data_IF_223762130130
#
_entry.id   IF_223762130130
#
_cell.length_a   1.000
_cell.length_b   1.000
_cell.length_c   1.000
_cell.angle_alpha   90.00
_cell.angle_beta   90.00
_cell.angle_gamma   90.00
#
_symmetry.space_group_name_H-M   'P 1'
#
loop_
_entity.id
_entity.type
_entity.pdbx_description
1 polymer ?
#
# COMPACT_ATOMS: atom_id res chain seq x y z
N UNK A 1 -0.30 26.52 19.70
CA UNK A 1 -0.76 25.42 20.77
C UNK A 1 -1.94 25.11 20.57
N UNK A 2 -2.07 23.97 19.64
CA UNK A 2 -3.62 23.30 19.36
C UNK A 2 -3.73 22.50 20.01
N UNK A 3 -4.87 22.90 21.39
CA UNK A 3 -5.32 21.46 22.27
C UNK A 3 -6.15 20.54 21.44
N UNK A 4 -5.82 19.63 20.52
CA UNK A 4 -6.52 18.38 20.04
C UNK A 4 -7.22 17.93 21.02
N UNK A 5 -8.60 17.44 21.46
CA UNK A 5 -10.03 17.02 22.04
C UNK A 5 -9.20 15.36 21.68
N UNK A 6 -9.20 14.92 22.61
CA UNK A 6 -8.36 13.15 23.16
C UNK A 6 -9.39 12.44 22.74
N UNK A 7 -10.39 12.12 21.90
CA UNK A 7 -11.14 11.21 21.60
C UNK A 7 -10.81 10.25 20.08
N UNK A 8 -9.35 10.84 19.62
CA UNK A 8 -9.30 9.83 18.65
C UNK A 8 -8.57 8.57 19.25
N UNK A 9 -8.74 7.31 18.59
CA UNK A 9 -8.14 6.18 19.14
C UNK A 9 -7.01 5.75 18.57
N UNK A 10 -5.53 5.14 18.59
CA UNK A 10 -4.81 4.82 18.28
C UNK A 10 -4.38 3.44 17.77
N UNK A 11 -3.84 3.07 16.89
CA UNK A 11 -3.48 1.38 17.03
C UNK A 11 -1.85 1.26 17.99
N UNK A 12 -0.90 2.30 17.44
CA UNK A 12 0.25 2.30 17.98
C UNK A 12 0.13 3.12 19.88
N UNK A 13 1.17 1.59 20.60
CA UNK A 13 1.19 2.40 22.08
C UNK A 13 -0.64 2.74 22.46
N UNK A 14 -1.32 1.99 21.98
CA UNK A 14 -2.62 2.02 22.30
C UNK A 14 -3.02 1.01 23.58
N UNK A 15 -3.32 1.99 24.36
CA UNK A 15 -3.84 1.43 25.60
C UNK A 15 -5.30 0.01 26.01
N UNK A 16 -5.85 0.17 24.73
CA UNK A 16 -7.20 -0.67 24.26
C UNK A 16 -5.90 -2.23 24.05
N UNK A 17 -7.17 -3.27 24.81
CA UNK A 17 -6.69 -4.92 23.92
C UNK A 17 -7.17 -4.67 22.51
N UNK A 18 -6.63 -5.70 21.89
CA UNK A 18 -6.26 -5.72 20.44
C UNK A 18 -8.27 -6.33 19.73
N UNK A 19 -9.27 -6.50 20.95
CA UNK A 19 -10.25 -6.70 20.18
C UNK A 19 -10.80 -4.83 19.76
N UNK A 20 -10.79 -4.44 21.11
CA UNK A 20 -11.43 -3.16 21.05
C UNK A 20 -10.41 -2.17 20.09
N UNK A 21 -9.49 -2.37 19.41
CA UNK A 21 -8.68 -1.72 18.94
C UNK A 21 -9.22 -2.27 17.77
N UNK A 22 -9.96 -3.42 16.97
CA UNK A 22 -10.26 -3.88 15.94
C UNK A 22 -11.95 -3.22 15.92
N UNK A 23 -12.36 -3.03 17.26
CA UNK A 23 -13.87 -2.71 17.44
C UNK A 23 -13.76 -1.23 17.12
N UNK A 24 -12.95 -0.09 17.27
CA UNK A 24 -12.51 1.27 16.96
C UNK A 24 -12.35 1.28 15.56
N UNK A 25 -11.22 0.26 15.04
CA UNK A 25 -11.27 0.59 13.68
C UNK A 25 -12.52 0.30 12.59
N UNK A 26 -13.25 -0.51 13.24
CA UNK A 26 -14.59 -0.66 12.28
C UNK A 26 -15.79 0.32 12.33
N UNK A 27 -15.41 1.01 13.41
CA UNK A 27 -16.58 2.15 14.00
C UNK A 27 -16.49 3.20 13.41
N UNK A 28 -14.91 3.51 13.09
CA UNK A 28 -14.24 4.33 12.30
C UNK A 28 -13.80 5.44 13.60
N UNK A 29 -13.40 4.66 14.27
CA UNK A 29 -12.62 5.57 15.42
C UNK A 29 -11.33 5.98 15.46
N UNK A 30 -10.53 5.42 14.75
CA UNK A 30 -9.59 5.55 13.98
C UNK A 30 -9.33 5.93 12.18
N UNK A 31 -9.41 7.02 12.19
CA UNK A 31 -9.16 8.01 11.13
C UNK A 31 -8.25 7.32 10.40
N UNK A 32 -8.25 7.18 8.94
CA UNK A 32 -6.91 6.61 8.34
C UNK A 32 -6.69 7.79 7.02
N UNK A 33 -5.92 7.91 6.76
CA UNK A 33 -5.07 9.05 5.63
C UNK A 33 -4.44 8.14 4.59
N UNK A 34 -4.76 7.90 3.22
CA UNK A 34 -4.11 7.20 2.31
C UNK A 34 -3.31 8.16 1.38
N UNK A 35 -2.51 8.27 0.80
CA UNK A 35 -1.79 9.31 -0.04
C UNK A 35 -1.16 8.75 -1.24
N UNK A 36 -1.70 8.83 -2.20
CA UNK A 36 -1.60 8.71 -3.75
C UNK A 36 -3.18 8.12 -3.69
N UNK A 37 -4.01 8.90 -5.03
CA UNK A 37 -5.00 8.22 -5.36
C UNK A 37 -4.94 7.95 -6.84
N UNK A 38 -3.65 7.32 -6.91
CA UNK A 38 -3.70 6.45 -8.32
C UNK A 38 -4.03 5.01 -8.79
N UNK A 39 -3.86 4.28 -9.24
CA UNK A 39 -4.11 2.97 -9.75
C UNK A 39 -4.12 2.21 -8.62
N UNK A 40 -3.32 2.01 -7.51
CA UNK A 40 -3.07 1.56 -6.48
C UNK A 40 -3.77 2.06 -5.40
N UNK A 41 -3.36 3.29 -5.31
CA UNK A 41 -3.92 3.97 -3.90
C UNK A 41 -5.46 4.04 -3.94
N UNK A 42 -6.58 4.03 -5.28
CA UNK A 42 -7.29 4.48 -5.04
C UNK A 42 -8.46 3.10 -4.69
N UNK A 43 -8.08 2.17 -5.11
CA UNK A 43 -8.33 0.70 -4.85
C UNK A 43 -8.54 0.29 -3.20
N UNK A 44 -6.92 0.60 -2.91
CA UNK A 44 -6.61 0.58 -1.35
C UNK A 44 -7.61 1.87 -0.30
N UNK A 45 -7.74 2.79 -0.65
CA UNK A 45 -8.48 3.71 -0.21
C UNK A 45 -9.95 3.52 -0.23
N UNK A 46 -10.32 2.93 -1.24
CA UNK A 46 -11.80 2.53 -1.44
C UNK A 46 -12.15 1.32 0.16
N UNK A 47 -11.22 0.06 -0.28
CA UNK A 47 -11.13 -1.02 0.11
C UNK A 47 -11.33 -0.69 2.23
N UNK A 48 -9.73 0.27 2.42
CA UNK A 48 -9.79 0.81 3.79
C UNK A 48 -11.15 1.52 4.36
N UNK A 49 -12.14 2.42 3.50
CA UNK A 49 -13.15 3.09 3.69
C UNK A 49 -14.14 2.11 3.77
N UNK A 50 -14.15 1.07 2.85
CA UNK A 50 -15.40 -0.14 3.20
C UNK A 50 -15.18 -0.64 4.86
N UNK A 51 -13.96 -0.93 5.27
CA UNK A 51 -13.30 -1.50 6.43
C UNK A 51 -14.09 -0.64 7.57
N UNK A 52 -13.06 0.52 7.53
CA UNK A 52 -12.87 1.42 8.45
C UNK A 52 -14.37 2.30 8.85
N UNK A 53 -15.10 2.69 7.83
CA UNK A 53 -16.03 3.96 7.35
C UNK A 53 -15.50 5.06 7.60
N UNK A 54 -14.34 5.61 8.07
CA UNK A 54 -13.45 6.55 7.97
C UNK A 54 -11.94 6.72 7.52
N UNK A 55 -12.18 7.12 5.66
CA UNK A 55 -10.85 7.19 5.15
C UNK A 55 -10.75 8.66 4.48
N UNK A 56 -9.63 9.31 4.72
CA UNK A 56 -9.15 9.69 4.14
C UNK A 56 -8.33 10.50 3.00
N UNK A 57 -8.27 9.89 1.59
CA UNK A 57 -7.70 10.10 0.15
C UNK A 57 -7.42 11.41 0.47
N UNK A 58 -5.94 11.48 0.07
CA UNK A 58 -4.91 12.70 -0.36
C UNK A 58 -4.22 12.36 -1.93
N UNK A 59 -4.13 13.18 -2.88
CA UNK A 59 -3.57 13.20 -3.93
C UNK A 59 -3.58 14.95 -4.43
N UNK A 60 -2.40 14.91 -5.11
CA UNK A 60 -1.62 16.33 -5.79
C UNK A 60 -2.78 16.66 -6.49
N UNK A 61 -3.34 15.81 -7.40
CA UNK A 61 -4.38 16.34 -8.43
C UNK A 61 -5.84 16.82 -8.53
N UNK A 62 -6.00 18.01 -8.50
CA UNK A 62 -7.64 18.55 -8.00
C UNK A 62 -8.47 17.80 -8.61
N UNK A 63 -8.42 17.58 -9.89
CA UNK A 63 -8.82 16.74 -10.64
C UNK A 63 -9.37 15.23 -10.30
N UNK A 64 -8.52 14.60 -9.48
CA UNK A 64 -8.85 13.27 -9.19
C UNK A 64 -9.28 13.42 -7.70
N UNK A 65 -8.85 14.56 -6.59
CA UNK A 65 -9.89 14.71 -5.43
C UNK A 65 -11.39 15.36 -6.06
N UNK A 66 -11.69 15.99 -7.09
CA UNK A 66 -13.15 16.33 -7.59
C UNK A 66 -13.68 15.10 -7.94
N UNK A 67 -13.23 14.17 -8.57
CA UNK A 67 -13.49 13.32 -9.13
C UNK A 67 -13.63 12.32 -8.19
N UNK A 68 -13.59 11.51 -7.17
CA UNK A 68 -13.36 10.74 -5.52
C UNK A 68 -14.66 11.61 -5.10
N UNK A 69 -14.59 13.12 -4.44
CA UNK A 69 -15.45 13.14 -3.94
C UNK A 69 -16.76 13.50 -4.68
N UNK A 70 -17.45 13.44 -5.92
CA UNK A 70 -18.41 13.57 -6.92
C UNK A 70 -18.79 11.77 -6.92
N UNK A 71 -18.37 10.91 -6.58
CA UNK A 71 -18.42 9.28 -6.18
C UNK A 71 -17.86 8.73 -7.51
N UNK A 72 -16.89 9.37 -8.52
CA UNK A 72 -16.27 9.49 -9.64
C UNK A 72 -15.63 8.73 -9.89
N UNK A 73 -15.06 7.45 -10.36
CA UNK A 73 -13.69 6.77 -10.11
C UNK A 73 -12.93 6.76 -11.60
N UNK A 74 -11.82 7.96 -10.79
CA UNK A 74 -11.02 8.60 -12.02
C UNK A 74 -10.23 7.37 -12.70
N UNK A 75 -9.92 5.84 -12.04
CA UNK A 75 -8.79 5.09 -12.28
C UNK A 75 -9.80 3.78 -13.01
N UNK A 76 -9.43 4.06 -14.40
CA UNK A 76 -9.59 2.84 -15.41
C UNK A 76 -9.39 1.23 -14.90
N UNK A 77 -10.00 0.57 -15.92
CA UNK A 77 -9.75 -0.82 -15.94
C UNK A 77 -9.21 -1.81 -14.58
N UNK A 78 -9.91 -1.43 -13.46
CA UNK A 78 -10.16 -1.83 -12.20
C UNK A 78 -11.82 -2.17 -11.84
N UNK A 79 -12.22 -3.63 -12.37
CA UNK A 79 -13.51 -3.52 -11.92
C UNK A 79 -13.69 -3.88 -10.81
N UNK A 80 -15.04 -3.15 -10.63
CA UNK A 80 -15.75 -3.23 -9.12
C UNK A 80 -15.37 -2.15 -8.39
N UNK A 81 -13.78 -1.22 -8.69
CA UNK A 81 -13.47 0.21 -8.55
C UNK A 81 -14.56 1.20 -8.50
N UNK A 82 -15.31 1.50 -9.45
CA UNK A 82 -16.38 2.74 -9.54
C UNK A 82 -17.44 2.48 -8.67
N UNK A 83 -18.12 1.31 -8.34
CA UNK A 83 -18.88 1.08 -7.62
C UNK A 83 -18.62 0.88 -6.66
N UNK A 84 -17.24 0.74 -6.08
CA UNK A 84 -17.15 1.04 -4.41
C UNK A 84 -16.56 2.36 -4.00
N UNK A 85 -15.95 3.00 -5.00
CA UNK A 85 -16.09 4.75 -4.74
C UNK A 85 -16.84 5.23 -4.36
N UNK A 86 -18.08 4.98 -5.65
CA UNK A 86 -19.46 5.55 -5.56
C UNK A 86 -20.06 5.27 -4.09
N UNK A 87 -20.23 4.05 -3.60
CA UNK A 87 -20.68 3.56 -2.46
C UNK A 87 -20.05 4.31 -1.44
N UNK A 88 -18.91 4.18 -1.04
CA UNK A 88 -18.05 4.67 0.05
C UNK A 88 -18.60 6.22 0.18
N UNK A 89 -18.19 6.72 -0.97
CA UNK A 89 -18.27 8.46 -0.56
C UNK A 89 -20.12 9.04 -0.37
N UNK A 90 -20.64 7.59 -1.27
CA UNK A 90 -22.21 8.47 -0.94
C UNK A 90 -22.47 8.05 0.75
N UNK A 91 -22.35 7.03 1.06
CA UNK A 91 -21.42 6.76 2.83
C UNK A 91 -21.31 7.49 3.62
N UNK A 92 -20.61 8.77 3.20
CA UNK A 92 -19.45 9.47 3.55
C UNK A 92 -17.81 9.18 4.40
N UNK A 93 -17.79 7.45 3.90
CA UNK A 93 -16.93 6.87 4.70
C UNK A 93 -15.74 6.77 3.79
N UNK A 94 -15.67 7.53 2.59
CA UNK A 94 -14.59 7.89 1.79
C UNK A 94 -14.73 9.44 1.45
N UNK A 95 -13.62 10.12 1.76
CA UNK A 95 -13.31 11.49 0.92
C UNK A 95 -12.02 12.00 0.55
N UNK A 96 -11.89 13.01 -0.32
CA UNK A 96 -10.69 13.20 -0.54
C UNK A 96 -9.81 14.97 -0.45
N UNK A 97 -8.98 15.14 -0.26
CA UNK A 97 -8.41 17.08 -0.26
C UNK A 97 -6.61 16.20 -0.91
N UNK A 98 -7.21 17.99 -1.49
CA UNK A 98 -5.66 18.41 -2.19
C UNK A 98 -4.28 18.45 -1.26
N UNK A 99 -4.73 18.92 0.01
CA UNK A 99 -3.38 18.93 0.94
C UNK A 99 -3.14 18.17 1.95
N UNK A 100 -2.01 17.75 1.29
CA UNK A 100 -1.52 16.28 1.86
C UNK A 100 -1.27 16.22 4.12
N UNK A 101 -1.28 17.53 4.53
CA UNK A 101 -1.14 18.09 6.04
C UNK A 101 -2.32 18.16 6.17
N UNK A 102 -3.44 18.73 5.53
CA UNK A 102 -4.62 18.38 6.48
C UNK A 102 -5.18 17.11 6.37
N UNK A 103 -5.11 16.39 5.37
CA UNK A 103 -5.33 14.82 5.63
C UNK A 103 -4.30 14.08 6.89
N UNK A 104 -3.17 14.47 7.14
CA UNK A 104 -2.32 13.82 8.23
C UNK A 104 -3.02 14.37 9.88
N UNK A 105 -3.18 15.49 9.56
CA UNK A 105 -4.15 16.49 10.76
C UNK A 105 -4.81 15.62 11.24
N UNK A 106 -5.53 14.56 10.56
CA UNK A 106 -7.06 14.69 11.24
C UNK A 106 -6.57 13.12 11.18
N UNK A 107 -5.62 12.25 10.29
CA UNK A 107 -5.64 10.80 10.98
C UNK A 107 -5.11 10.35 11.70
N UNK A 108 -5.23 9.03 12.39
CA UNK A 108 -4.42 8.24 13.34
C UNK A 108 -3.21 7.37 12.32
N UNK A 109 -3.69 7.11 11.23
CA UNK A 109 -3.20 5.67 10.80
C UNK A 109 -3.22 6.67 8.87
N UNK A 110 -1.91 6.45 8.79
CA UNK A 110 -1.55 7.27 7.56
C UNK A 110 -0.70 6.03 6.46
N UNK A 111 -1.02 5.87 5.46
CA UNK A 111 -0.71 4.73 4.56
C UNK A 111 -0.56 5.47 3.25
N UNK A 112 1.38 5.92 3.21
CA UNK A 112 1.99 5.92 1.77
C UNK A 112 1.98 5.19 0.93
N UNK A 113 1.33 5.56 -0.72
CA UNK A 113 1.38 4.53 -1.56
C UNK A 113 1.59 5.49 -3.31
N UNK A 114 2.69 6.18 -3.11
CA UNK A 114 3.04 7.12 -3.98
C UNK A 114 3.60 6.38 -5.23
N UNK A 115 3.73 7.07 -6.48
CA UNK A 115 5.01 6.56 -7.33
C UNK A 115 6.73 6.79 -6.43
N UNK A 116 7.16 5.31 -7.04
CA UNK A 116 8.74 5.93 -6.95
C UNK A 116 9.34 5.14 -8.11
N UNK A 117 10.27 6.22 -8.78
CA UNK A 117 10.79 6.04 -10.19
C UNK A 117 11.88 5.57 -9.82
N UNK A 118 12.51 5.09 -11.36
CA UNK A 118 14.41 5.14 -10.72
C UNK A 118 14.53 6.17 -12.15
N UNK A 119 15.52 6.74 -11.75
CA UNK A 119 16.36 8.08 -12.69
C UNK A 119 17.18 7.36 -12.85
N UNK A 120 18.23 6.97 -13.94
CA UNK A 120 19.59 6.72 -14.49
C UNK A 120 20.21 5.84 -13.36
N UNK A 121 19.15 4.57 -13.39
CA UNK A 121 19.42 3.53 -12.15
C UNK A 121 19.36 3.51 -10.95
N UNK A 122 18.91 5.07 -10.04
CA UNK A 122 19.05 4.89 -8.92
C UNK A 122 17.31 5.63 -8.59
N UNK A 123 17.14 5.15 -7.24
CA UNK A 123 15.88 4.89 -6.89
C UNK A 123 15.46 6.71 -6.77
N UNK A 124 14.09 7.26 -7.24
CA UNK A 124 13.82 8.81 -7.28
C UNK A 124 12.52 8.51 -6.07
N UNK A 125 13.24 9.26 -4.17
CA UNK A 125 12.29 8.91 -3.13
C UNK A 125 11.33 10.30 -2.91
N UNK A 126 12.03 11.23 -3.93
CA UNK A 126 11.59 12.59 -4.17
C UNK A 126 9.87 12.91 -3.28
N UNK A 127 8.91 12.23 -4.12
CA UNK A 127 7.99 11.88 -4.19
C UNK A 127 7.46 11.27 -2.25
N UNK A 128 8.13 9.87 -1.85
CA UNK A 128 7.92 10.08 -0.73
C UNK A 128 8.68 10.74 0.84
N UNK A 129 9.59 11.48 0.05
CA UNK A 129 9.88 12.57 0.92
C UNK A 129 9.11 13.46 1.38
N UNK A 130 8.94 13.95 0.26
CA UNK A 130 7.81 15.05 0.07
C UNK A 130 6.27 15.01 0.95
N UNK A 131 5.70 13.62 0.59
CA UNK A 131 4.58 13.17 1.53
C UNK A 131 4.88 12.41 3.20
N UNK A 132 5.92 11.94 3.39
CA UNK A 132 6.70 12.38 4.82
C UNK A 132 6.39 13.62 5.35
N UNK A 133 6.94 14.43 4.96
CA UNK A 133 7.27 15.88 5.46
C UNK A 133 5.90 16.58 5.52
N UNK A 134 4.95 16.33 4.89
CA UNK A 134 3.20 16.69 5.03
C UNK A 134 2.79 15.39 6.47
N UNK A 135 3.28 14.41 6.30
CA UNK A 135 2.67 13.22 7.51
C UNK A 135 3.11 14.11 8.76
N UNK A 136 4.47 14.58 8.85
CA UNK A 136 5.35 15.32 9.71
C UNK A 136 4.46 16.41 10.46
N UNK A 137 4.42 16.54 9.82
CA UNK A 137 3.46 18.03 9.81
C UNK A 137 2.49 17.87 10.87
N UNK A 138 1.69 17.05 10.59
CA UNK A 138 0.17 16.81 10.87
C UNK A 138 0.37 15.43 11.82
N UNK A 139 1.70 14.85 12.22
CA UNK A 139 1.78 13.70 13.49
C UNK A 139 1.50 13.89 14.57
N UNK A 140 1.07 12.69 14.97
CA UNK A 140 0.65 12.71 16.77
C UNK A 140 1.18 11.62 17.21
N UNK A 141 1.38 12.00 18.50
CA UNK A 141 1.44 10.74 19.22
C UNK A 141 0.42 9.69 19.42
N UNK A 142 1.33 8.57 18.82
CA UNK A 142 -0.04 7.56 18.63
C UNK A 142 -0.08 6.85 17.26
N UNK A 143 0.24 7.91 16.63
CA UNK A 143 -0.30 7.62 15.15
C UNK A 143 0.63 6.03 14.59
N UNK A 144 0.32 5.99 13.06
CA UNK A 144 0.67 4.68 12.68
C UNK A 144 1.05 5.23 11.15
N UNK A 145 2.38 5.27 10.55
CA UNK A 145 2.82 5.38 9.38
C UNK A 145 2.93 3.65 8.82
N UNK A 146 2.52 3.56 7.61
CA UNK A 146 2.19 2.34 6.90
C UNK A 146 3.05 2.64 5.75
N UNK A 147 4.15 2.31 5.46
CA UNK A 147 4.69 2.34 3.79
C UNK A 147 4.24 1.26 2.56
N UNK A 148 3.83 1.38 1.76
CA UNK A 148 3.64 0.72 0.42
C UNK A 148 4.21 0.64 -0.75
N UNK A 149 4.37 1.68 -0.60
CA UNK A 149 5.31 2.03 -2.09
C UNK A 149 6.46 0.93 -2.38
N UNK A 150 7.27 0.68 -3.50
CA UNK A 150 8.54 -0.17 -3.37
C UNK A 150 9.40 1.17 -3.55
N UNK A 151 10.21 0.74 -2.13
CA UNK A 151 11.23 1.30 -1.83
C UNK A 151 12.23 0.62 -1.72
N UNK A 152 13.73 1.13 -1.77
CA UNK A 152 14.82 -0.06 -1.22
C UNK A 152 14.50 -0.01 0.22
N UNK A 153 15.61 -0.88 0.50
CA UNK A 153 15.85 -1.58 1.64
C UNK A 153 16.41 -0.62 2.77
N UNK A 154 15.38 -0.18 3.99
CA UNK A 154 16.18 0.35 4.93
C UNK A 154 15.12 2.06 4.32
N UNK A 155 14.85 2.21 3.62
CA UNK A 155 14.23 3.24 3.26
C UNK A 155 12.98 3.43 4.52
N UNK A 156 12.49 3.33 5.57
CA UNK A 156 11.27 3.13 6.61
C UNK A 156 12.42 3.50 8.05
N UNK A 157 13.64 2.85 7.97
CA UNK A 157 14.58 3.17 8.50
C UNK A 157 15.39 4.76 8.57
N UNK A 158 16.11 4.55 7.65
CA UNK A 158 17.40 6.14 7.07
C UNK A 158 16.40 6.79 6.37
N UNK A 159 15.29 7.36 6.03
CA UNK A 159 14.57 8.30 5.02
C UNK A 159 13.06 8.71 6.06
N UNK A 160 12.08 7.39 6.18
CA UNK A 160 10.91 7.83 6.61
C UNK A 160 11.03 8.23 7.81
N UNK A 161 11.23 7.45 8.79
CA UNK A 161 11.72 8.15 10.28
C UNK A 161 12.59 9.10 10.53
N UNK A 162 13.53 9.93 10.16
CA UNK A 162 14.36 11.00 10.23
C UNK A 162 13.42 11.54 9.64
N UNK A 163 12.29 11.80 8.97
CA UNK A 163 11.59 13.09 7.84
C UNK A 163 10.55 13.19 9.30
N UNK A 164 10.23 11.96 9.61
CA UNK A 164 9.08 12.15 10.75
C UNK A 164 9.23 12.79 12.28
N UNK A 165 10.53 12.10 12.45
CA UNK A 165 10.89 12.79 13.62
C UNK A 165 11.40 14.25 13.89
N UNK A 166 11.53 14.68 12.19
CA UNK A 166 12.29 16.51 12.44
C UNK A 166 11.24 17.25 12.10
N UNK A 167 9.99 16.88 11.42
CA UNK A 167 8.85 17.42 11.07
C UNK A 167 8.01 17.89 12.53
N UNK A 168 8.00 16.27 13.34
CA UNK A 168 6.82 16.49 13.83
C UNK A 168 7.12 16.93 15.40
N UNK A 169 8.52 17.11 15.99
CA UNK A 169 9.54 17.04 17.03
C UNK A 169 9.19 15.93 18.16
N UNK A 170 8.45 14.60 17.43
CA UNK A 170 8.33 13.59 18.48
C UNK A 170 9.60 12.87 17.93
N UNK A 171 9.84 11.62 18.64
CA UNK A 171 10.84 10.60 18.66
C UNK A 171 10.54 9.51 18.68
N UNK A 172 11.03 8.65 17.63
CA UNK A 172 10.70 7.06 17.96
C UNK A 172 10.69 5.83 18.54
N UNK A 173 9.03 5.60 18.79
CA UNK A 173 8.32 5.58 20.29
C UNK A 173 7.07 6.11 20.77
N UNK A 174 7.26 7.58 20.31
CA UNK A 174 6.07 8.08 20.05
C UNK A 174 5.07 7.87 19.17
N UNK A 175 5.78 7.53 17.88
CA UNK A 175 4.64 6.93 16.58
C UNK A 175 5.18 5.79 16.09
N UNK A 176 4.35 5.34 15.05
CA UNK A 176 4.63 3.82 14.53
C UNK A 176 5.05 3.76 12.88
N UNK A 177 6.40 3.52 12.43
CA UNK A 177 6.61 2.99 11.11
C UNK A 177 6.62 2.05 11.01
N UNK A 178 5.59 0.97 9.84
CA UNK A 178 5.84 -0.09 9.24
C UNK A 178 5.93 0.27 7.43
N UNK A 179 6.64 -0.76 7.21
CA UNK A 179 6.54 -1.12 5.48
C UNK A 179 5.66 -2.65 5.07
N UNK A 180 4.72 -2.53 4.40
CA UNK A 180 3.08 -2.92 4.33
C UNK A 180 3.40 -3.30 3.08
N UNK A 181 3.78 -3.99 2.48
CA UNK A 181 4.30 -4.34 0.72
C UNK A 181 3.20 -4.43 -0.08
N UNK A 182 2.53 -3.17 -0.88
CA UNK A 182 1.20 -3.44 -2.22
C UNK A 182 2.05 -4.83 -2.94
N UNK A 183 1.20 -5.98 -3.05
CA UNK A 183 1.74 -6.50 -3.90
C UNK A 183 -0.03 -7.29 -4.86
N UNK A 184 -0.39 -6.17 -5.50
CA UNK A 184 -1.72 -6.13 -6.56
C UNK A 184 -1.06 -6.60 -7.14
N UNK A 185 -2.31 -6.51 -9.16
CA UNK A 185 -2.36 -6.39 -9.86
C UNK A 185 -2.78 -5.77 -10.64
N UNK A 186 -2.79 -4.86 -11.77
CA UNK A 186 -3.69 -3.94 -12.78
C UNK A 186 -4.54 -4.90 -12.91
N UNK A 187 -5.67 -4.47 -12.78
CA UNK A 187 -6.91 -4.93 -13.10
C UNK A 187 -7.64 -6.13 -12.25
N UNK A 188 -7.24 -6.46 -11.30
CA UNK A 188 -7.27 -7.05 -10.08
C UNK A 188 -7.01 -6.43 -8.71
N UNK A 189 -6.92 -5.21 -8.64
CA UNK A 189 -6.55 -4.64 -7.29
C UNK A 189 -7.67 -5.04 -6.38
N UNK A 190 -8.88 -4.59 -6.03
CA UNK A 190 -9.49 -4.95 -5.51
C UNK A 190 -9.98 -6.53 -4.83
N UNK A 191 -9.42 -7.50 -5.76
CA UNK A 191 -9.23 -8.71 -5.26
C UNK A 191 -8.16 -9.57 -4.85
N UNK A 192 -7.36 -8.99 -4.83
CA UNK A 192 -5.72 -8.64 -4.64
C UNK A 192 -5.37 -8.16 -3.43
N UNK A 193 -6.23 -6.74 -3.39
CA UNK A 193 -6.42 -6.35 -1.93
C UNK A 193 -7.03 -6.84 -0.44
N UNK A 194 -7.92 -7.54 -0.79
CA UNK A 194 -8.96 -8.11 -0.08
C UNK A 194 -8.70 -9.65 0.25
N UNK A 195 -7.95 -10.16 -0.38
CA UNK A 195 -7.05 -11.35 -0.27
C UNK A 195 -6.35 -12.48 -0.95
N UNK A 196 -6.27 -12.06 -2.14
CA UNK A 196 -5.46 -13.44 -2.82
C UNK A 196 -3.87 -13.63 -2.68
N UNK A 197 -3.32 -12.61 -1.66
CA UNK A 197 -2.14 -12.57 -1.44
C UNK A 197 -1.97 -12.89 0.47
N UNK A 198 -0.84 -13.55 1.35
CA UNK A 198 -0.86 -13.23 2.56
C UNK A 198 -0.14 -11.94 2.65
N UNK A 199 -0.70 -11.28 3.65
CA UNK A 199 0.16 -9.62 3.54
C UNK A 199 0.93 -9.63 4.25
N UNK A 200 2.07 -9.29 4.04
CA UNK A 200 3.68 -8.96 4.77
C UNK A 200 3.74 -7.63 5.30
N UNK A 201 4.17 -7.76 6.14
CA UNK A 201 4.42 -6.54 7.84
C UNK A 201 5.30 -6.81 8.21
N UNK A 202 5.89 -5.42 8.25
CA UNK A 202 7.54 -5.55 9.39
C UNK A 202 7.19 -3.63 9.67
N UNK A 203 7.75 -3.52 11.01
CA UNK A 203 7.55 -2.01 11.58
C UNK A 203 9.09 -1.93 11.64
N UNK A 204 9.30 -0.80 12.19
CA UNK A 204 10.84 -0.40 12.23
C UNK A 204 10.70 -1.18 13.87
N UNK A 205 10.13 -1.24 14.79
CA UNK A 205 10.10 -1.70 16.12
C UNK A 205 8.60 -2.53 15.97
N UNK A 206 8.83 -3.57 17.22
CA UNK A 206 7.90 -4.60 17.16
C UNK A 206 6.27 -3.94 17.76
N UNK A 207 6.43 -3.04 17.97
CA UNK A 207 5.13 -2.13 18.51
C UNK A 207 4.50 -2.09 17.21
N UNK A 208 5.57 -1.15 16.53
CA UNK A 208 4.64 -0.59 14.93
C UNK A 208 4.80 -2.24 13.85
N UNK A 209 4.75 -3.28 14.42
CA UNK A 209 4.60 -4.45 13.74
C UNK A 209 3.33 -5.13 14.15
N UNK A 210 3.15 -5.03 15.20
CA UNK A 210 2.03 -4.97 16.36
C UNK A 210 0.66 -4.76 15.53
N UNK A 211 0.94 -3.26 15.35
CA UNK A 211 0.17 -2.08 15.44
C UNK A 211 -0.47 -2.69 13.68
N UNK A 212 0.36 -2.73 12.65
CA UNK A 212 0.62 -3.29 11.68
C UNK A 212 -0.75 -4.00 11.36
N UNK A 213 -0.20 -5.17 12.01
CA UNK A 213 -0.60 -6.64 11.80
C UNK A 213 -1.83 -6.24 12.28
N UNK A 214 -2.82 -5.93 13.34
CA UNK A 214 -3.92 -5.57 13.82
C UNK A 214 -4.45 -4.83 12.77
N UNK A 215 -4.12 -3.42 11.78
CA UNK A 215 -4.53 -3.26 10.75
C UNK A 215 -5.29 -3.83 9.37
N UNK A 216 -3.96 -4.57 8.99
CA UNK A 216 -3.87 -5.32 8.25
C UNK A 216 -4.87 -6.96 8.12
N UNK A 217 -5.05 -7.06 9.61
CA UNK A 217 -5.72 -8.14 9.53
C UNK A 217 -7.48 -8.04 9.09
N UNK A 218 -7.69 -7.03 9.81
CA UNK A 218 -8.92 -6.32 9.35
C UNK A 218 -9.33 -6.04 7.67
N UNK A 219 -8.20 -5.63 7.18
CA UNK A 219 -8.53 -5.35 5.67
C UNK A 219 -8.24 -6.77 4.67
N UNK A 220 -7.83 -7.52 5.21
CA UNK A 220 -7.34 -8.53 4.35
C UNK A 220 -8.31 -10.03 4.85
N UNK A 221 -8.99 -10.75 3.92
CA UNK A 221 -9.07 -12.16 4.35
C UNK A 221 -8.23 -13.29 4.65
N UNK A 222 -7.12 -13.06 4.19
CA UNK A 222 -5.96 -13.66 4.49
C UNK A 222 -4.59 -13.49 4.97
N UNK A 223 -4.06 -14.50 5.62
CA UNK A 223 -3.46 -13.96 6.57
C UNK A 223 -2.01 -13.13 6.70
N UNK A 224 -1.75 -12.39 8.28
CA UNK A 224 -0.47 -11.60 7.69
C UNK A 224 0.37 -12.63 8.19
N UNK A 225 1.87 -11.91 7.51
CA UNK A 225 2.80 -12.59 7.44
C UNK A 225 4.08 -11.24 8.42
N UNK A 226 3.91 -11.32 9.98
CA UNK A 226 5.01 -10.32 10.36
C UNK A 226 5.87 -11.42 10.18
N UNK A 227 7.24 -10.45 9.86
CA UNK A 227 8.60 -10.26 9.76
C UNK A 227 9.35 -9.49 10.53
N UNK A 228 10.68 -9.75 10.56
CA UNK A 228 11.74 -8.98 11.78
C UNK A 228 11.41 -7.69 11.71
N UNK A 229 11.65 -7.07 10.91
CA UNK A 229 11.58 -5.51 11.00
C UNK A 229 11.02 -4.91 9.18
N UNK A 230 10.95 -3.53 9.27
CA UNK A 230 10.29 -2.91 7.89
C UNK A 230 11.89 -3.69 6.28
N UNK A 231 13.06 -3.57 7.13
CA UNK A 231 14.05 -3.57 6.14
C UNK A 231 14.06 -5.05 5.78
N UNK A 232 13.56 -6.05 6.29
CA UNK A 232 13.35 -7.42 6.27
C UNK A 232 11.87 -7.43 5.11
N UNK A 233 10.84 -6.69 5.33
CA UNK A 233 9.72 -6.45 4.03
C UNK A 233 9.87 -5.82 3.17
N UNK A 234 10.91 -5.03 3.15
CA UNK A 234 11.13 -4.59 1.94
C UNK A 234 11.98 -4.81 1.08
N UNK A 235 13.14 -5.94 1.26
CA UNK A 235 13.92 -6.81 1.09
C UNK A 235 13.14 -8.06 0.61
N UNK A 236 11.64 -8.65 1.19
CA UNK A 236 10.67 -9.27 0.02
C UNK A 236 10.28 -8.55 -0.43
N UNK A 237 9.83 -7.47 -0.80
CA UNK A 237 9.38 -7.07 -1.97
C UNK A 237 10.21 -6.87 -3.37
N UNK A 238 11.38 -6.42 -3.01
CA UNK A 238 12.78 -6.14 -3.46
C UNK A 238 12.76 -7.89 -4.23
N UNK A 239 13.04 -8.60 -3.68
CA UNK A 239 13.35 -9.60 -4.18
C UNK A 239 12.44 -10.67 -4.75
N UNK A 240 11.49 -10.57 -4.39
CA UNK A 240 9.77 -11.19 -5.12
C UNK A 240 9.83 -10.83 -6.46
N UNK A 241 10.38 -9.24 -6.68
CA UNK A 241 10.29 -8.80 -8.22
C UNK A 241 11.24 -9.30 -8.84
N UNK A 242 12.53 -9.67 -8.59
CA UNK A 242 13.76 -10.06 -8.80
C UNK A 242 13.57 -11.17 -9.59
N UNK A 243 12.91 -11.87 -8.35
CA UNK A 243 12.58 -13.33 -8.90
C UNK A 243 12.09 -12.97 -10.08
N UNK A 244 10.81 -12.85 -10.05
CA UNK A 244 10.06 -12.57 -10.98
C UNK A 244 10.54 -12.29 -12.16
N UNK A 245 11.41 -10.61 -12.01
CA UNK A 245 11.61 -10.85 -13.49
C UNK A 245 12.55 -12.05 -14.23
N UNK A 246 13.39 -12.33 -13.56
CA UNK A 246 14.44 -13.17 -13.79
C UNK A 246 14.09 -15.05 -14.72
N UNK A 247 12.74 -15.11 -14.04
CA UNK A 247 11.79 -16.10 -14.66
C UNK A 247 11.39 -15.98 -15.91
N UNK A 248 11.15 -14.38 -16.07
CA UNK A 248 9.91 -14.30 -16.97
C UNK A 248 11.44 -14.13 -17.96
N UNK A 249 12.65 -13.64 -17.91
CA UNK A 249 13.12 -13.48 -19.03
C UNK A 249 14.03 -14.81 -19.23
N UNK A 250 13.95 -15.61 -18.35
CA UNK A 250 14.82 -17.34 -18.45
C UNK A 250 13.41 -17.70 -19.77
N UNK A 251 12.48 -17.68 -19.40
CA UNK A 251 10.81 -18.26 -19.82
C UNK A 251 10.89 -17.95 -21.29
N UNK A 252 11.41 -16.56 -21.36
CA UNK A 252 11.55 -16.17 -22.95
C UNK A 252 12.67 -16.23 -23.75
N UNK A 253 14.01 -16.66 -22.87
CA UNK A 253 15.10 -17.31 -23.79
C UNK A 253 14.65 -18.57 -24.35
N UNK A 254 13.79 -19.51 -23.21
CA UNK A 254 13.56 -20.95 -23.46
C UNK A 254 12.63 -21.36 -24.35
N UNK A 255 11.77 -20.08 -24.56
CA UNK A 255 10.53 -20.08 -26.14
C UNK A 255 11.20 -19.63 -26.93
N UNK A 256 12.01 -18.93 -27.21
CA UNK A 256 13.25 -18.43 -28.13
C UNK A 256 14.11 -19.59 -28.80
N UNK A 257 14.80 -20.40 -27.80
CA UNK A 257 15.32 -21.40 -28.38
C UNK A 257 13.92 -22.83 -28.61
N UNK A 258 13.62 -22.97 -28.19
CA UNK A 258 12.31 -24.12 -28.55
C UNK A 258 11.87 -23.26 -30.15
N UNK A 259 11.39 -22.61 -30.35
CA UNK A 259 10.95 -21.94 -31.57
C UNK A 259 12.04 -22.15 -32.81
N UNK A 260 13.58 -21.97 -32.49
CA UNK A 260 14.53 -22.18 -33.40
C UNK A 260 14.67 -23.56 -33.45
N UNK A 261 14.75 -24.45 -32.26
CA UNK A 261 14.14 -26.03 -32.38
C UNK A 261 13.41 -26.61 -33.32
N UNK A 262 12.32 -25.82 -33.65
CA UNK A 262 10.89 -26.25 -34.56
C UNK A 262 10.12 -27.20 -33.82
N UNK A 263 9.93 -26.93 -32.17
CA UNK A 263 9.74 -27.96 -30.84
C UNK A 263 7.93 -27.19 -31.11
N UNK A 264 6.89 -27.84 -31.80
CA UNK A 264 5.66 -27.33 -31.59
C UNK A 264 5.68 -28.03 -30.01
N UNK A 265 4.77 -27.27 -29.64
CA UNK A 265 3.93 -28.31 -28.90
C UNK A 265 4.43 -27.96 -27.39
N UNK A 266 6.59 -27.73 -27.11
CA UNK A 266 6.83 -27.55 -26.06
C UNK A 266 6.29 -26.51 -25.01
N UNK A 267 5.92 -25.51 -25.68
CA UNK A 267 5.32 -24.39 -24.40
C UNK A 267 4.19 -24.61 -24.69
N UNK A 268 2.94 -25.48 -24.54
CA UNK A 268 2.03 -25.97 -23.77
C UNK A 268 2.37 -26.65 -23.16
N UNK A 269 3.37 -27.71 -22.90
CA UNK A 269 3.81 -28.74 -21.72
C UNK A 269 4.29 -27.58 -20.76
N UNK A 270 5.44 -27.16 -21.00
CA UNK A 270 5.88 -26.22 -20.03
C UNK A 270 4.87 -25.13 -19.72
N UNK A 271 3.58 -24.80 -20.31
CA UNK A 271 2.69 -23.97 -19.38
C UNK A 271 2.01 -24.56 -18.56
N UNK A 272 1.84 -25.98 -18.27
CA UNK A 272 1.37 -26.47 -17.36
C UNK A 272 2.12 -27.02 -16.42
N UNK A 273 3.66 -26.68 -16.53
CA UNK A 273 4.69 -27.20 -14.89
C UNK A 273 4.54 -25.74 -14.79
N UNK A 274 4.90 -24.17 -15.42
CA UNK A 274 5.37 -23.17 -14.90
C UNK A 274 4.26 -22.18 -13.80
N UNK A 275 3.43 -22.77 -13.46
CA UNK A 275 2.24 -21.92 -12.77
C UNK A 275 1.72 -20.91 -14.26
N UNK A 276 0.23 -20.38 -13.21
CA UNK A 276 -0.26 -19.33 -14.05
C UNK A 276 0.38 -17.75 -14.55
N UNK A 277 1.31 -17.44 -13.52
CA UNK A 277 2.16 -16.44 -13.62
C UNK A 277 3.15 -16.42 -15.12
N UNK A 278 3.58 -17.33 -14.97
CA UNK A 278 4.86 -17.75 -15.85
C UNK A 278 4.69 -17.99 -17.02
N UNK A 279 3.44 -18.83 -17.41
CA UNK A 279 2.98 -18.72 -18.44
C UNK A 279 2.20 -17.58 -19.23
N UNK A 280 1.94 -16.68 -18.47
CA UNK A 280 1.04 -15.94 -18.96
C UNK A 280 2.40 -14.51 -19.90
N UNK A 281 3.56 -14.45 -19.33
CA UNK A 281 4.53 -13.62 -19.63
C UNK A 281 4.78 -14.51 -20.50
N UNK A 282 5.00 -15.15 -21.10
CA UNK A 282 5.55 -16.61 -22.77
C UNK A 282 4.28 -15.76 -23.46
N UNK A 283 3.04 -16.08 -23.16
CA UNK A 283 1.81 -15.72 -23.97
C UNK A 283 1.50 -14.43 -24.56
N UNK A 284 1.85 -13.71 -23.46
CA UNK A 284 1.78 -12.50 -24.29
C UNK A 284 2.89 -11.94 -25.29
N UNK A 285 4.64 -12.34 -25.24
CA UNK A 285 5.12 -12.28 -26.16
C UNK A 285 4.49 -12.75 -27.44
N UNK A 286 4.27 -14.21 -27.18
CA UNK A 286 3.77 -14.57 -28.66
C UNK A 286 2.44 -13.82 -29.25
N UNK A 287 1.55 -12.69 -28.77
CA UNK A 287 0.67 -12.25 -29.36
C UNK A 287 1.00 -10.74 -29.57
N UNK A 288 2.10 -10.59 -29.35
CA UNK A 288 2.98 -9.12 -29.70
C UNK A 288 3.58 -9.01 -31.11
N UNK A 289 3.97 -10.05 -31.85
CA UNK A 289 4.23 -10.64 -33.21
C UNK A 289 3.25 -10.70 -34.31
#
# INVERSE_FOLDING_TARGET
MHTRTSDRYSLYESSLESTDQRSALRNGDVPVAVYGLGKMGLPLAAVFAEVTGNTTGADIDPSVVESVNSGTCPVDGEPGLPEAVETTVEDGALSAVSDPTAAATDAAIHVIIVPTLVEDGTPDLATLRAVAESIGQGLSPGDLVCVESTVPPRTCRDVVVPILERESELELGEFGVAFCPERTSSGRALQDIRGAYPKVVGGVDDESTRAASVLYDELSNNEVHAVADATTAECVKVFEGVYRDVNIALANELATMADELGTEGLFEELRGRLGDGQARALAEKRAGE
#
